data_IF_701677677794
#
_entry.id   IF_701677677794
#
_cell.length_a   1.000
_cell.length_b   1.000
_cell.length_c   1.000
_cell.angle_alpha   90.00
_cell.angle_beta   90.00
_cell.angle_gamma   90.00
#
_symmetry.space_group_name_H-M   'P 1'
#
loop_
_entity.id
_entity.type
_entity.pdbx_description
1 polymer ?
#
# COMPACT_ATOMS: atom_id res chain seq x y z
N UNK A 1 12.83 85.26 14.84
CA UNK A 1 12.78 83.78 14.95
C UNK A 1 12.94 83.54 13.88
N UNK A 2 12.60 81.55 13.42
CA UNK A 2 13.10 80.90 12.48
C UNK A 2 12.44 81.02 11.40
N UNK A 3 12.47 80.70 10.46
CA UNK A 3 11.98 80.35 8.74
C UNK A 3 11.89 78.97 8.72
N UNK A 4 10.86 78.32 7.82
CA UNK A 4 10.59 77.06 6.68
C UNK A 4 10.64 75.85 7.40
N UNK A 5 10.25 74.79 6.78
CA UNK A 5 9.60 73.99 5.44
C UNK A 5 9.07 72.92 5.61
N UNK A 6 8.16 72.39 4.25
CA UNK A 6 8.51 71.05 3.66
C UNK A 6 7.81 69.79 4.35
N UNK A 7 6.75 69.22 3.39
CA UNK A 7 6.70 67.92 2.66
C UNK A 7 7.40 66.49 3.22
N UNK A 8 6.84 65.64 3.80
CA UNK A 8 7.41 64.15 3.68
C UNK A 8 5.96 62.98 4.17
N UNK A 9 6.09 62.26 3.90
CA UNK A 9 6.78 61.11 2.92
C UNK A 9 5.64 59.58 2.74
N UNK A 10 4.95 59.20 1.74
CA UNK A 10 4.64 57.59 1.50
C UNK A 10 4.06 57.14 2.80
N UNK A 11 2.84 57.02 2.53
CA UNK A 11 2.04 55.53 3.36
C UNK A 11 2.29 54.80 2.81
N UNK A 12 3.20 53.87 2.99
CA UNK A 12 3.70 52.52 2.55
C UNK A 12 2.99 51.64 2.78
N UNK A 13 2.41 50.64 1.59
CA UNK A 13 1.87 49.54 1.66
C UNK A 13 1.59 48.57 2.29
N UNK A 14 0.16 48.14 2.27
CA UNK A 14 -0.40 47.20 3.39
C UNK A 14 -1.66 46.60 2.67
N UNK A 15 -1.40 46.61 1.04
CA UNK A 15 -2.57 45.36 1.17
C UNK A 15 -1.55 44.16 1.07
N UNK A 16 -2.24 43.86 2.50
CA UNK A 16 -2.03 42.51 2.70
C UNK A 16 -2.76 41.64 1.72
N UNK A 17 -1.93 41.03 0.94
CA UNK A 17 -2.49 40.00 0.28
C UNK A 17 -3.32 38.94 0.60
N UNK A 18 -4.77 38.78 0.36
CA UNK A 18 -5.03 37.17 1.13
C UNK A 18 -4.97 36.75 -0.20
N UNK A 19 -3.65 36.24 -0.41
CA UNK A 19 -3.52 34.99 -1.32
C UNK A 19 -3.62 33.82 -0.37
N UNK A 20 -4.47 32.92 -0.50
CA UNK A 20 -5.27 31.65 -0.04
C UNK A 20 -4.14 30.98 0.25
N UNK A 21 -3.23 30.80 1.12
CA UNK A 21 -2.03 29.95 1.56
C UNK A 21 -2.39 28.58 1.01
N UNK A 22 -2.30 28.41 -0.46
CA UNK A 22 -2.57 26.67 -0.89
C UNK A 22 -1.58 26.16 0.05
N UNK A 23 -1.35 25.82 1.05
CA UNK A 23 0.03 25.05 1.33
C UNK A 23 -0.28 23.63 0.85
N UNK A 24 0.55 23.87 -0.26
CA UNK A 24 1.00 22.91 -0.84
C UNK A 24 2.07 21.83 0.24
N UNK A 25 0.87 20.62 0.82
CA UNK A 25 1.55 20.16 1.31
C UNK A 25 2.52 18.99 0.87
N UNK A 26 4.08 19.13 1.11
CA UNK A 26 4.78 18.75 0.69
C UNK A 26 4.39 16.91 0.68
N UNK A 27 3.69 16.65 -0.42
CA UNK A 27 3.71 14.89 -0.49
C UNK A 27 4.44 14.47 -0.45
N UNK A 28 4.25 13.73 0.67
CA UNK A 28 5.23 12.96 1.15
C UNK A 28 6.43 11.24 0.80
N UNK A 29 7.35 11.71 0.50
CA UNK A 29 7.71 11.12 -0.35
C UNK A 29 7.86 9.42 0.09
N UNK A 30 7.46 8.14 -0.57
CA UNK A 30 7.48 7.13 0.13
C UNK A 30 8.30 6.04 -0.46
N UNK A 31 8.96 5.12 0.48
CA UNK A 31 10.25 5.02 0.02
C UNK A 31 9.99 3.18 1.11
N UNK A 32 11.52 2.31 1.31
CA UNK A 32 11.74 1.44 1.76
C UNK A 32 11.61 1.65 3.50
N UNK A 33 11.65 2.78 4.01
CA UNK A 33 11.89 3.39 4.91
C UNK A 33 10.39 4.02 6.02
N UNK A 34 9.54 4.63 5.22
CA UNK A 34 8.53 4.76 5.14
C UNK A 34 7.57 3.63 6.14
N UNK A 35 6.13 4.14 7.06
CA UNK A 35 5.79 3.75 7.72
C UNK A 35 5.14 2.39 7.00
N UNK A 36 4.29 1.89 7.60
CA UNK A 36 2.91 0.70 7.33
C UNK A 36 1.75 1.45 6.50
N UNK A 37 1.54 2.56 7.57
CA UNK A 37 0.39 3.30 6.68
C UNK A 37 0.35 4.33 6.27
N UNK A 38 2.07 4.79 5.70
CA UNK A 38 1.83 5.85 5.25
C UNK A 38 1.91 5.34 3.67
N UNK A 39 2.92 3.96 3.91
CA UNK A 39 3.13 3.05 2.47
C UNK A 39 1.46 2.43 1.82
N UNK A 40 0.99 2.27 2.38
CA UNK A 40 -0.44 1.45 2.67
C UNK A 40 -1.42 2.80 2.25
N UNK A 41 -1.49 3.69 2.81
CA UNK A 41 -2.07 4.81 1.97
C UNK A 41 -2.03 4.91 0.94
N UNK A 42 -0.90 5.31 0.32
CA UNK A 42 -0.68 5.96 -0.91
C UNK A 42 -0.38 4.73 -2.25
N UNK A 43 -0.46 3.66 -1.75
CA UNK A 43 -0.64 2.10 -2.78
C UNK A 43 -1.81 2.27 -3.02
N UNK A 44 -3.29 2.54 -1.90
CA UNK A 44 -4.23 2.56 -2.10
C UNK A 44 -5.19 3.33 -2.75
N UNK A 45 -4.32 4.38 -2.94
CA UNK A 45 -4.83 5.45 -3.97
C UNK A 45 -4.81 4.88 -5.29
N UNK A 46 -3.73 4.00 -6.06
CA UNK A 46 -4.22 3.61 -7.15
C UNK A 46 -4.72 2.02 -7.48
N UNK A 47 -4.62 1.65 -6.21
CA UNK A 47 -5.67 0.03 -6.71
C UNK A 47 -6.91 0.67 -6.78
N UNK A 48 -7.26 -0.58 -7.33
CA UNK A 48 -8.95 -0.72 -7.79
C UNK A 48 -9.28 -1.93 -7.71
N UNK A 49 -10.73 -2.86 -7.25
CA UNK A 49 -11.11 -3.85 -7.18
C UNK A 49 -12.15 -3.94 -8.34
N UNK A 50 -11.97 -5.36 -8.82
CA UNK A 50 -13.03 -5.44 -9.91
C UNK A 50 -13.51 -6.81 -9.63
N UNK A 51 -14.44 -7.47 -10.62
CA UNK A 51 -14.96 -9.05 -10.92
C UNK A 51 -13.60 -9.95 -10.69
N UNK A 52 -12.81 -9.58 -11.48
CA UNK A 52 -11.35 -9.93 -12.22
C UNK A 52 -10.22 -9.92 -11.27
N UNK A 53 -10.20 -9.22 -10.16
CA UNK A 53 -9.51 -9.12 -8.89
C UNK A 53 -9.14 -7.59 -8.59
N UNK A 54 -7.75 -7.54 -7.94
CA UNK A 54 -7.08 -6.42 -7.55
C UNK A 54 -5.76 -5.99 -8.52
N UNK A 55 -6.20 -4.30 -9.01
CA UNK A 55 -5.52 -4.00 -10.03
C UNK A 55 -4.63 -2.61 -9.49
N UNK A 56 -3.19 -2.56 -9.64
CA UNK A 56 -2.38 -1.29 -9.38
C UNK A 56 -2.61 -0.65 -10.83
N UNK A 57 -2.36 0.82 -10.75
CA UNK A 57 -2.77 1.42 -11.98
C UNK A 57 -1.15 2.38 -11.98
N UNK A 58 -0.13 1.33 -12.83
CA UNK A 58 1.59 1.62 -13.03
C UNK A 58 1.31 3.04 -13.63
N UNK A 59 0.39 3.23 -14.63
CA UNK A 59 0.45 4.76 -15.49
C UNK A 59 0.43 5.76 -14.73
N UNK A 60 -0.84 5.59 -13.62
CA UNK A 60 -1.25 6.83 -13.13
C UNK A 60 -0.21 7.22 -12.01
N UNK A 61 0.44 6.56 -11.35
CA UNK A 61 1.84 6.21 -10.42
C UNK A 61 2.94 6.43 -11.08
N UNK A 62 3.26 6.33 -12.23
CA UNK A 62 4.43 6.82 -12.81
C UNK A 62 3.71 8.33 -13.28
N UNK A 63 2.90 8.87 -13.79
CA UNK A 63 2.50 9.97 -14.57
C UNK A 63 2.26 11.08 -13.44
N UNK A 64 1.90 10.84 -12.07
CA UNK A 64 2.22 11.70 -10.78
C UNK A 64 3.37 11.58 -10.00
N UNK A 65 4.47 11.03 -10.57
CA UNK A 65 5.41 10.60 -9.80
C UNK A 65 6.28 10.12 -8.92
N UNK A 66 5.43 9.29 -8.54
CA UNK A 66 5.52 8.41 -7.24
C UNK A 66 6.67 7.23 -7.68
N UNK A 67 7.69 6.71 -6.17
CA UNK A 67 8.67 6.70 -6.15
C UNK A 67 8.98 4.75 -6.24
N UNK A 68 10.15 4.83 -7.04
CA UNK A 68 10.12 2.96 -7.26
C UNK A 68 9.98 1.80 -6.52
N UNK A 69 9.91 2.03 -4.89
CA UNK A 69 9.31 1.55 -4.31
C UNK A 69 7.54 1.45 -4.32
N UNK A 70 7.24 2.25 -4.88
CA UNK A 70 5.00 2.57 -4.82
C UNK A 70 4.83 1.63 -6.53
N UNK A 71 6.07 2.32 -7.27
CA UNK A 71 5.57 1.47 -8.93
C UNK A 71 6.25 0.05 -9.15
N UNK A 72 6.98 -0.34 -8.25
CA UNK A 72 7.21 -1.91 -8.06
C UNK A 72 6.67 -2.93 -7.32
N UNK A 73 6.40 -1.97 -6.13
CA UNK A 73 4.94 -3.25 -5.19
C UNK A 73 3.54 -3.06 -6.27
N UNK A 74 3.67 -1.97 -6.97
CA UNK A 74 2.43 -2.23 -7.33
C UNK A 74 2.29 -2.89 -9.03
N UNK A 75 3.00 -3.25 -9.78
CA UNK A 75 3.55 -4.05 -10.38
C UNK A 75 3.16 -5.18 -10.08
N UNK A 76 4.14 -6.01 -8.40
CA UNK A 76 4.14 -6.96 -8.00
C UNK A 76 2.72 -7.39 -7.91
N UNK A 77 1.60 -6.48 -7.66
CA UNK A 77 0.57 -6.62 -7.36
C UNK A 77 -0.35 -7.08 -8.81
N UNK A 78 0.04 -6.80 -9.52
CA UNK A 78 -0.66 -7.17 -10.95
C UNK A 78 -0.32 -8.39 -11.56
N UNK A 79 1.20 -8.26 -11.15
CA UNK A 79 1.90 -9.95 -11.52
C UNK A 79 0.73 -11.13 -10.45
N UNK A 80 1.12 -11.01 -9.19
CA UNK A 80 -0.12 -11.48 -8.11
C UNK A 80 -1.52 -12.03 -9.00
N UNK A 81 -2.09 -10.85 -9.36
CA UNK A 81 -3.90 -10.77 -9.91
C UNK A 81 -3.30 -11.61 -11.25
N UNK A 82 -2.95 -11.65 -12.11
CA UNK A 82 -2.46 -12.54 -13.13
C UNK A 82 -2.03 -13.77 -13.07
N UNK A 83 -1.40 -14.34 -12.06
CA UNK A 83 -1.22 -15.86 -11.71
C UNK A 83 -1.98 -16.10 -11.08
N UNK A 84 -3.29 -15.42 -10.33
CA UNK A 84 -4.09 -16.09 -9.53
C UNK A 84 -5.42 -16.26 -9.99
N UNK A 85 -5.62 -15.24 -11.14
CA UNK A 85 -6.98 -14.47 -11.78
C UNK A 85 -6.51 -15.11 -12.93
N UNK A 86 -5.95 -16.06 -14.16
CA UNK A 86 -5.39 -16.11 -15.35
C UNK A 86 -6.81 -16.06 -16.03
N UNK A 87 -6.45 -15.35 -17.80
CA UNK A 87 -7.44 -15.14 -18.91
C UNK A 87 -8.03 -16.69 -18.72
N UNK A 88 -9.10 -16.62 -19.68
CA UNK A 88 -9.82 -18.11 -20.04
C UNK A 88 -8.71 -18.43 -21.15
N UNK A 89 -8.09 -17.34 -21.81
CA UNK A 89 -7.12 -17.81 -23.07
C UNK A 89 -5.51 -18.03 -22.62
N UNK A 90 -5.62 -18.16 -21.08
CA UNK A 90 -3.86 -18.67 -20.64
C UNK A 90 -4.43 -20.00 -20.46
N UNK A 91 -3.86 -21.26 -21.07
CA UNK A 91 -3.77 -22.82 -20.53
C UNK A 91 -3.07 -22.37 -19.56
N UNK A 92 -3.10 -22.17 -18.53
CA UNK A 92 -2.25 -21.65 -17.08
C UNK A 92 -2.86 -22.76 -15.77
N UNK A 93 -2.74 -23.93 -15.87
CA UNK A 93 -3.39 -24.48 -14.51
C UNK A 93 -3.22 -24.08 -13.71
N UNK A 94 -4.19 -23.81 -13.01
CA UNK A 94 -3.75 -23.04 -11.75
C UNK A 94 -2.78 -22.88 -10.82
N UNK A 95 -1.70 -22.06 -10.46
CA UNK A 95 -1.02 -22.36 -9.66
C UNK A 95 -0.99 -22.24 -8.32
N UNK A 96 -2.40 -23.29 -7.74
CA UNK A 96 -2.74 -22.80 -6.57
C UNK A 96 -2.20 -23.81 -5.60
N UNK A 97 -1.15 -23.93 -5.57
CA UNK A 97 0.21 -24.48 -4.32
C UNK A 97 1.41 -24.13 -4.81
N UNK A 98 1.52 -22.77 -5.62
CA UNK A 98 2.85 -22.19 -5.26
C UNK A 98 3.09 -20.81 -4.45
N UNK A 99 3.73 -21.04 -3.45
CA UNK A 99 4.40 -19.77 -2.36
C UNK A 99 4.29 -18.49 -3.04
N UNK A 100 3.74 -17.85 -2.83
CA UNK A 100 4.00 -15.57 -3.22
C UNK A 100 5.23 -15.71 -2.71
N UNK A 101 4.89 -16.26 -1.15
CA UNK A 101 6.15 -15.63 -0.44
C UNK A 101 6.72 -16.50 0.45
N UNK A 102 8.28 -16.99 0.87
CA UNK A 102 8.81 -17.85 1.63
C UNK A 102 7.53 -19.18 1.76
N UNK A 103 7.66 -19.60 2.49
CA UNK A 103 6.99 -21.02 3.28
C UNK A 103 5.38 -21.75 3.37
N UNK A 104 4.98 -19.95 3.44
CA UNK A 104 3.67 -20.09 4.22
C UNK A 104 2.31 -19.07 3.51
N UNK A 105 3.24 -17.82 2.71
CA UNK A 105 2.24 -16.91 1.77
C UNK A 105 2.40 -17.95 0.57
N UNK A 106 0.36 -18.05 0.40
CA UNK A 106 -0.04 -18.51 -0.67
C UNK A 106 -1.08 -19.83 -0.90
N UNK A 107 -2.58 -19.29 -1.67
CA UNK A 107 -3.41 -20.43 -1.58
C UNK A 107 -2.76 -21.79 -1.77
N UNK A 108 -3.35 -22.69 -0.88
CA UNK A 108 -3.06 -23.99 -1.11
C UNK A 108 -1.08 -24.25 -0.62
N UNK A 109 -0.83 -23.63 -0.10
CA UNK A 109 0.87 -23.46 0.56
C UNK A 109 0.63 -23.63 1.76
N UNK A 110 1.71 -23.76 2.30
CA UNK A 110 2.00 -24.04 3.96
C UNK A 110 2.78 -25.36 4.17
N UNK A 111 3.82 -25.15 4.74
CA UNK A 111 4.94 -26.00 5.75
C UNK A 111 5.89 -26.09 6.10
N UNK A 112 6.85 -26.36 7.32
CA UNK A 112 8.23 -25.97 7.62
C UNK A 112 8.38 -25.09 8.11
N UNK A 113 9.54 -24.13 8.35
CA UNK A 113 10.05 -23.22 8.91
C UNK A 113 10.06 -22.02 8.74
N UNK A 114 9.54 -20.50 9.13
CA UNK A 114 9.24 -19.42 8.35
C UNK A 114 10.68 -18.96 8.01
N UNK A 115 10.67 -18.43 7.25
CA UNK A 115 11.81 -17.74 6.32
C UNK A 115 12.16 -16.32 7.36
N UNK A 116 10.94 -15.64 7.32
CA UNK A 116 11.17 -14.13 7.80
C UNK A 116 9.86 -13.58 8.84
N UNK A 117 9.48 -12.40 8.73
CA UNK A 117 8.48 -11.60 9.27
C UNK A 117 7.06 -11.93 8.68
N UNK A 118 6.83 -11.45 7.02
CA UNK A 118 5.50 -11.62 6.42
C UNK A 118 5.72 -13.70 6.68
N UNK A 119 6.46 -14.29 6.33
CA UNK A 119 5.98 -15.65 6.38
C UNK A 119 5.84 -16.42 7.78
N UNK A 120 6.00 -15.63 8.64
CA UNK A 120 5.58 -15.68 9.76
C UNK A 120 4.41 -15.40 10.13
N UNK A 121 3.40 -14.69 9.48
CA UNK A 121 2.48 -13.78 9.88
C UNK A 121 1.35 -15.02 8.82
N UNK A 122 1.71 -15.02 7.44
CA UNK A 122 0.87 -15.98 6.62
C UNK A 122 0.62 -17.55 7.41
N UNK A 123 1.90 -18.11 8.07
CA UNK A 123 1.88 -19.04 9.09
C UNK A 123 0.69 -19.07 9.84
N UNK A 124 0.28 -18.22 10.67
CA UNK A 124 -0.29 -17.98 11.64
C UNK A 124 -1.77 -17.48 11.19
N UNK A 125 -1.73 -17.11 9.96
CA UNK A 125 -3.38 -16.83 9.07
C UNK A 125 -3.55 -18.34 8.94
N UNK A 126 -3.07 -19.07 7.95
CA UNK A 126 -3.42 -20.62 7.74
C UNK A 126 -3.72 -21.53 9.14
N UNK A 127 -3.15 -21.26 10.13
CA UNK A 127 -3.60 -22.61 10.88
C UNK A 127 -4.24 -21.51 11.71
N UNK A 128 -4.66 -20.07 11.80
CA UNK A 128 -6.46 -19.94 12.18
C UNK A 128 -7.42 -20.24 11.24
N UNK A 129 -7.23 -20.14 9.48
CA UNK A 129 -8.00 -20.19 8.78
C UNK A 129 -8.43 -22.33 8.91
N UNK A 130 -7.54 -22.75 9.05
CA UNK A 130 -7.61 -24.34 9.21
C UNK A 130 -8.36 -24.33 10.45
N UNK A 131 -8.97 -23.85 12.14
CA UNK A 131 -9.04 -23.70 12.98
C UNK A 131 -10.69 -22.69 12.88
N UNK A 132 -10.93 -22.06 12.32
CA UNK A 132 -11.74 -20.66 12.09
C UNK A 132 -13.01 -20.85 10.80
N UNK A 133 -12.31 -21.47 9.74
CA UNK A 133 -12.48 -21.68 8.85
C UNK A 133 -12.18 -20.80 7.33
N UNK A 134 -12.01 -21.21 6.34
CA UNK A 134 -11.71 -20.40 5.00
C UNK A 134 -12.66 -19.21 5.34
N UNK A 135 -12.11 -18.13 4.74
CA UNK A 135 -12.46 -16.23 4.76
C UNK A 135 -13.70 -15.96 6.36
N UNK A 136 -12.35 -16.19 6.74
CA UNK A 136 -12.51 -15.80 8.43
C UNK A 136 -12.18 -14.51 8.65
N UNK A 137 -13.04 -13.03 8.17
CA UNK A 137 -12.76 -11.96 8.71
C UNK A 137 -11.88 -11.94 10.14
N UNK A 138 -11.88 -12.68 11.32
CA UNK A 138 -11.17 -12.83 12.25
C UNK A 138 -9.69 -12.53 11.91
N UNK A 139 -9.61 -13.66 11.17
CA UNK A 139 -8.22 -14.02 10.88
C UNK A 139 -7.42 -12.89 9.75
N UNK A 140 -8.44 -13.19 8.84
CA UNK A 140 -7.99 -11.57 7.95
C UNK A 140 -7.24 -10.73 8.98
N UNK A 141 -8.33 -9.90 9.75
CA UNK A 141 -7.73 -8.79 10.22
C UNK A 141 -6.48 -9.30 11.44
N UNK A 142 -6.47 -10.37 11.71
CA UNK A 142 -5.26 -10.70 12.73
C UNK A 142 -4.36 -10.49 11.37
N UNK A 143 -4.12 -10.89 10.51
CA UNK A 143 -3.04 -10.90 9.27
C UNK A 143 -2.36 -9.42 9.21
N UNK A 144 -3.33 -9.04 8.33
CA UNK A 144 -3.47 -7.26 8.19
C UNK A 144 -2.82 -6.61 9.47
N UNK A 145 -3.29 -6.60 10.87
CA UNK A 145 -2.51 -6.15 12.17
C UNK A 145 -1.53 -6.71 12.54
N UNK A 146 -0.69 -8.66 12.15
CA UNK A 146 0.55 -8.63 12.08
C UNK A 146 1.56 -8.19 11.31
N UNK A 147 1.15 -7.73 9.91
CA UNK A 147 1.69 -7.20 9.13
C UNK A 147 2.50 -5.66 9.65
N UNK A 148 1.17 -5.24 9.85
CA UNK A 148 1.84 -3.68 10.17
C UNK A 148 2.22 -3.38 11.08
N UNK A 149 2.12 -4.30 11.98
CA UNK A 149 3.41 -4.67 13.49
C UNK A 149 4.97 -4.89 13.53
N UNK A 150 4.99 -5.96 12.37
CA UNK A 150 6.44 -6.10 11.77
C UNK A 150 6.86 -5.70 10.65
N UNK A 151 6.30 -4.68 9.70
CA UNK A 151 6.70 -3.63 8.97
C UNK A 151 7.98 -3.56 9.01
N UNK A 152 8.38 -2.74 9.99
CA UNK A 152 9.67 -1.89 10.71
C UNK A 152 10.55 -3.15 10.57
N UNK A 153 10.44 -4.27 10.67
CA UNK A 153 11.11 -5.32 10.68
C UNK A 153 11.62 -5.76 9.39
N UNK A 154 11.13 -5.66 8.62
CA UNK A 154 10.61 -6.29 7.51
C UNK A 154 12.22 -5.66 6.49
N UNK A 155 12.56 -6.20 5.77
CA UNK A 155 12.86 -5.85 4.03
C UNK A 155 12.49 -5.57 3.18
N UNK A 156 13.31 -4.28 2.28
CA UNK A 156 12.61 -3.98 1.12
C UNK A 156 11.57 -5.09 0.37
N UNK A 157 12.23 -5.90 -0.47
CA UNK A 157 11.12 -6.61 -0.86
C UNK A 157 10.16 -7.50 0.06
N UNK A 158 10.33 -7.74 1.11
CA UNK A 158 9.41 -8.53 2.65
C UNK A 158 8.42 -7.45 2.31
N UNK A 159 8.52 -5.98 2.44
CA UNK A 159 7.94 -4.91 2.43
C UNK A 159 6.59 -4.43 1.19
N UNK A 160 7.16 -4.55 0.28
CA UNK A 160 6.66 -4.88 -1.10
C UNK A 160 5.37 -6.01 -0.97
N UNK A 161 5.68 -7.30 -0.70
CA UNK A 161 4.84 -8.25 -0.78
C UNK A 161 4.49 -7.90 0.44
N UNK A 162 4.66 -7.26 1.69
CA UNK A 162 3.64 -7.69 2.74
C UNK A 162 2.64 -6.53 2.30
N UNK A 163 2.71 -5.38 1.77
CA UNK A 163 1.87 -4.49 1.30
C UNK A 163 0.83 -4.94 0.09
N UNK A 164 1.26 -6.20 -0.38
CA UNK A 164 0.24 -6.86 -1.30
C UNK A 164 -0.29 -7.77 -0.98
N UNK A 165 0.28 -8.46 0.23
CA UNK A 165 -1.19 -9.20 1.13
C UNK A 165 -2.05 -8.45 1.85
N UNK A 166 -1.51 -6.93 2.14
CA UNK A 166 -2.55 -6.55 2.66
C UNK A 166 -3.58 -6.15 2.16
N UNK A 167 -3.27 -5.52 0.69
CA UNK A 167 -3.64 -4.84 -0.06
C UNK A 167 -4.97 -5.72 -0.55
N UNK A 168 -4.97 -7.32 -0.65
CA UNK A 168 -5.65 -8.36 -1.33
C UNK A 168 -6.80 -8.33 -0.31
N UNK A 169 -6.17 -8.92 1.32
CA UNK A 169 -7.05 -9.16 1.96
C UNK A 169 -7.79 -7.83 2.39
N UNK A 170 -7.55 -7.04 2.51
CA UNK A 170 -8.38 -5.30 2.52
C UNK A 170 -9.55 -5.70 1.66
N UNK A 171 -8.80 -5.56 0.30
CA UNK A 171 -10.15 -6.18 -0.97
C UNK A 171 -11.59 -7.17 -0.57
N UNK A 172 -10.83 -8.25 0.09
CA UNK A 172 -10.92 -9.51 0.09
C UNK A 172 -12.56 -9.07 1.76
N UNK A 173 -12.01 -8.71 2.43
CA UNK A 173 -12.26 -8.31 3.46
C UNK A 173 -13.62 -7.28 3.37
N UNK A 174 -13.23 -6.34 2.09
CA UNK A 174 -14.96 -5.23 2.01
C UNK A 174 -15.69 -5.91 0.86
N UNK A 175 -15.53 -7.05 0.56
CA UNK A 175 -16.56 -8.14 -0.24
C UNK A 175 -17.13 -9.03 0.95
N UNK A 176 -16.00 -9.23 1.70
CA UNK A 176 -16.73 -11.18 2.68
C UNK A 176 -17.04 -10.47 4.05
N UNK A 177 -17.02 -9.17 4.60
CA UNK A 177 -17.59 -8.85 6.11
C UNK A 177 -17.75 -7.73 6.18
N UNK A 178 -19.63 -8.13 5.79
CA UNK A 178 -20.22 -6.79 5.99
C UNK A 178 -20.84 -7.23 6.68
#
# INVERSE_FOLDING_TARGET
MVKKSILSILSLLMLFSLIPQQAFGATKFIDENSSFEEANEVLMKYVSTTEEGVFFNVEAAINEGESEFVIETGKMLNELNDMYNPSEEDVVTPLISLPIWGNWCGPGYGGGPTKDHLDAACKEHDIAYGREGYFSCTADARLIARIGRDYNKMKTLEKMMAQNVVIYFTAQMAVNCR
#
